data_IF_498563431484
#
_entry.id   IF_498563431484
#
_cell.length_a   1.000
_cell.length_b   1.000
_cell.length_c   1.000
_cell.angle_alpha   90.00
_cell.angle_beta   90.00
_cell.angle_gamma   90.00
#
_symmetry.space_group_name_H-M   'P 1'
#
loop_
_entity.id
_entity.type
_entity.pdbx_description
1 polymer ?
#
# COMPACT_ATOMS: atom_id res chain seq x y z
N UNK A 1 10.28 3.81 -2.30
CA UNK A 1 10.78 2.50 -1.96
C UNK A 1 9.86 1.80 -2.02
N UNK A 2 9.38 0.72 -3.15
CA UNK A 2 7.83 0.11 -2.62
C UNK A 2 7.88 -0.67 -1.60
N UNK A 3 7.27 -1.19 -0.34
CA UNK A 3 7.86 -2.05 0.78
C UNK A 3 7.66 -3.12 0.17
N UNK A 4 8.63 -4.17 0.54
CA UNK A 4 8.35 -5.82 -0.07
C UNK A 4 7.16 -6.22 0.46
N UNK A 5 6.02 -6.01 -0.29
CA UNK A 5 4.41 -6.27 0.19
C UNK A 5 4.15 -8.06 -0.20
N UNK A 6 5.30 -9.07 -1.27
CA UNK A 6 4.70 -9.97 -1.52
C UNK A 6 6.64 -10.39 -1.31
N UNK A 7 6.68 -11.18 -0.56
CA UNK A 7 7.56 -11.80 -0.42
C UNK A 7 7.89 -13.33 -1.63
N UNK A 8 8.93 -13.40 -2.00
CA UNK A 8 8.73 -14.31 -3.36
C UNK A 8 9.86 -15.23 -3.36
N UNK A 9 10.48 -15.38 -2.03
CA UNK A 9 11.83 -16.36 -1.46
C UNK A 9 11.43 -16.46 0.14
N UNK A 10 12.43 -17.71 0.76
CA UNK A 10 11.98 -17.93 2.01
C UNK A 10 13.24 -17.16 2.81
N UNK A 11 13.60 -17.17 3.82
CA UNK A 11 14.48 -16.65 4.45
C UNK A 11 16.18 -17.45 4.25
N UNK A 12 16.15 -18.50 3.58
CA UNK A 12 17.03 -19.39 3.23
C UNK A 12 17.14 -19.51 1.56
N UNK A 13 16.62 -18.50 1.05
CA UNK A 13 16.47 -18.19 -0.44
C UNK A 13 15.91 -19.74 -1.46
N UNK A 14 15.19 -20.09 -0.35
CA UNK A 14 14.33 -21.20 -1.20
C UNK A 14 12.86 -20.62 -1.60
N UNK A 15 12.31 -21.41 -2.68
CA UNK A 15 10.81 -21.16 -3.15
C UNK A 15 10.23 -20.83 -2.00
N UNK A 16 9.32 -19.56 -1.81
CA UNK A 16 8.57 -19.46 -0.61
C UNK A 16 6.86 -20.61 -0.35
N UNK A 17 7.04 -21.47 0.19
CA UNK A 17 5.87 -22.00 0.14
C UNK A 17 4.88 -21.36 0.28
N UNK A 18 3.41 -21.58 -0.28
CA UNK A 18 2.30 -21.25 -0.15
C UNK A 18 1.27 -20.47 0.37
N UNK A 19 1.46 -20.68 1.71
CA UNK A 19 0.88 -20.25 2.63
C UNK A 19 1.59 -19.29 3.26
N UNK A 20 2.71 -18.85 3.32
CA UNK A 20 3.64 -17.76 3.34
C UNK A 20 3.17 -16.41 2.53
N UNK A 21 2.69 -16.65 0.99
CA UNK A 21 2.16 -15.37 0.28
C UNK A 21 1.20 -14.30 1.13
N UNK A 22 0.64 -14.98 2.07
CA UNK A 22 -0.34 -14.11 2.74
C UNK A 22 0.23 -13.10 3.48
N UNK A 23 1.40 -13.15 4.34
CA UNK A 23 2.48 -12.72 4.88
C UNK A 23 2.72 -11.24 4.18
N UNK A 24 3.11 -10.69 4.38
CA UNK A 24 4.61 -9.23 3.86
C UNK A 24 5.99 -9.94 4.88
N UNK A 25 6.78 -9.14 4.03
CA UNK A 25 8.31 -9.66 4.22
C UNK A 25 8.72 -9.85 5.34
N UNK A 26 9.51 -10.56 5.88
CA UNK A 26 9.67 -11.15 7.27
C UNK A 26 8.85 -11.69 8.16
N UNK A 27 6.97 -12.21 7.34
CA UNK A 27 6.05 -13.21 7.74
C UNK A 27 5.69 -12.99 8.87
N UNK A 28 5.83 -11.38 9.44
CA UNK A 28 5.72 -11.47 11.04
C UNK A 28 4.13 -10.86 11.17
N UNK A 29 3.64 -10.47 9.90
CA UNK A 29 2.84 -9.65 9.90
C UNK A 29 1.52 -9.93 8.26
N UNK A 30 0.45 -10.65 8.61
CA UNK A 30 -0.24 -11.00 8.08
C UNK A 30 -0.83 -10.00 7.16
N UNK A 31 -1.50 -10.30 6.03
CA UNK A 31 -2.03 -9.06 4.88
C UNK A 31 -3.30 -9.44 4.46
N UNK A 32 -4.14 -8.80 4.73
CA UNK A 32 -5.71 -8.87 4.73
C UNK A 32 -6.32 -8.20 3.23
N UNK A 33 -6.55 -8.49 2.29
CA UNK A 33 -6.61 -8.33 0.94
C UNK A 33 -5.79 -7.21 -0.17
N UNK A 34 -5.65 -7.41 -0.76
CA UNK A 34 -5.12 -6.67 -1.92
C UNK A 34 -4.85 -5.68 -2.01
N UNK A 35 -3.56 -4.73 -1.51
CA UNK A 35 -3.65 -3.13 -1.75
C UNK A 35 -4.35 -2.77 -2.83
N UNK A 36 -5.36 -1.13 -2.09
CA UNK A 36 -5.49 -0.89 -3.69
C UNK A 36 -5.62 0.65 -3.63
N UNK A 37 -4.82 1.17 -5.11
CA UNK A 37 -4.15 2.48 -5.12
C UNK A 37 -5.74 3.51 -5.27
N UNK A 38 -5.26 4.77 -4.91
CA UNK A 38 -6.67 5.62 -4.78
C UNK A 38 -5.53 6.84 -5.30
N UNK A 39 -6.38 7.53 -6.31
CA UNK A 39 -5.72 8.83 -7.00
C UNK A 39 -7.09 9.75 -6.69
N UNK A 40 -6.55 10.53 -6.16
CA UNK A 40 -7.32 11.96 -6.37
C UNK A 40 -6.55 13.14 -7.23
N UNK A 41 -7.95 13.71 -7.95
CA UNK A 41 -7.28 14.62 -8.94
C UNK A 41 -8.27 15.85 -8.48
N UNK A 42 -7.49 16.86 -8.45
CA UNK A 42 -8.09 18.29 -8.78
C UNK A 42 -8.43 18.75 -9.98
N UNK A 43 -9.71 19.90 -10.21
CA UNK A 43 -9.64 20.79 -10.99
C UNK A 43 -9.00 21.55 -11.60
N UNK A 44 -8.34 21.57 -12.79
CA UNK A 44 -7.67 22.61 -13.01
C UNK A 44 -8.25 23.87 -12.98
N UNK A 45 -7.47 24.81 -12.36
CA UNK A 45 -8.16 26.22 -12.04
C UNK A 45 -9.11 26.38 -10.49
N UNK A 46 -9.59 25.36 -10.18
CA UNK A 46 -10.09 25.73 -8.45
C UNK A 46 -8.59 25.77 -7.43
N UNK A 47 -8.28 26.65 -7.13
CA UNK A 47 -7.79 27.23 -5.91
C UNK A 47 -8.79 27.56 -4.81
N UNK A 48 -9.35 26.37 -4.35
CA UNK A 48 -10.02 26.59 -3.35
C UNK A 48 -9.46 27.89 -2.41
N UNK A 49 -9.61 29.01 -2.50
CA UNK A 49 -9.36 30.06 -1.71
C UNK A 49 -10.66 29.53 -0.23
N UNK A 50 -9.39 28.53 0.49
CA UNK A 50 -10.28 28.69 1.92
C UNK A 50 -9.82 29.24 2.66
N UNK A 51 -10.86 30.79 2.24
CA UNK A 51 -10.37 31.85 3.07
C UNK A 51 -11.79 32.79 3.19
N UNK A 52 -12.29 32.43 4.22
CA UNK A 52 -13.68 32.99 4.99
C UNK A 52 -14.81 32.87 4.29
N UNK A 53 -15.54 32.01 5.14
CA UNK A 53 -17.27 31.95 5.13
C UNK A 53 -17.67 31.19 6.66
N UNK A 54 -17.04 32.01 7.61
CA UNK A 54 -17.36 32.13 8.56
C UNK A 54 -16.94 33.55 9.18
N UNK A 55 -18.45 34.06 9.26
CA UNK A 55 -19.35 35.38 9.19
C UNK A 55 -21.01 34.84 10.08
#
# INVERSE_FOLDING_TARGET
MIPNLFPETDINGDALHWYYRTFMTGLNNYRLGPPRLRQLRTHAGQNLNVKESNL
#
